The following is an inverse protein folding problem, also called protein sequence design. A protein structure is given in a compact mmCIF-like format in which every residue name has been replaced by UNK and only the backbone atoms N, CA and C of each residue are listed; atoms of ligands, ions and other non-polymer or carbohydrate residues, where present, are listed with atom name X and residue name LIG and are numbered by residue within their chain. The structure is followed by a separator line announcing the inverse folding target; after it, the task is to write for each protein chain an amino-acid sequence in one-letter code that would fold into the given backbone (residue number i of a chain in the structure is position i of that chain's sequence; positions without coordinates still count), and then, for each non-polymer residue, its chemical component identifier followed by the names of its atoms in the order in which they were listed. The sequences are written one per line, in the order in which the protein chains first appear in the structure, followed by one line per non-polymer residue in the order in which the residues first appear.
data_IF_347059644460
#
_entry.id   IF_347059644460
#
_cell.length_a   1.000
_cell.length_b   1.000
_cell.length_c   1.000
_cell.angle_alpha   90.00
_cell.angle_beta   90.00
_cell.angle_gamma   90.00
#
_symmetry.space_group_name_H-M   'P 1'
#
loop_
_entity.id
_entity.type
_entity.pdbx_description
1 polymer ?
#
# COMPACT_ATOMS: atom_id res chain seq x y z
N UNK A 1 -38.36 -12.67 -14.34
CA UNK A 1 -38.08 -11.40 -13.67
C UNK A 1 -36.71 -11.37 -13.35
N UNK A 2 -36.36 -10.48 -13.64
CA UNK A 2 -35.08 -10.05 -13.74
C UNK A 2 -33.75 -10.03 -13.39
N UNK A 3 -33.06 -11.25 -12.91
CA UNK A 3 -32.07 -11.39 -12.10
C UNK A 3 -31.10 -10.64 -13.01
N UNK A 4 -31.07 -10.47 -14.42
CA UNK A 4 -29.98 -9.81 -14.88
C UNK A 4 -29.57 -7.95 -14.92
N UNK A 5 -30.65 -7.33 -14.40
CA UNK A 5 -30.93 -6.03 -14.10
C UNK A 5 -30.19 -5.56 -12.83
N UNK A 6 -30.20 -5.94 -11.22
CA UNK A 6 -28.98 -6.00 -10.59
C UNK A 6 -27.83 -6.20 -10.71
N UNK A 7 -27.34 -7.40 -11.62
CA UNK A 7 -26.12 -7.16 -11.98
C UNK A 7 -25.16 -6.55 -13.06
N UNK A 8 -26.29 -5.66 -13.98
CA UNK A 8 -25.78 -4.62 -14.52
C UNK A 8 -25.50 -3.64 -14.11
N UNK A 9 -26.52 -3.61 -13.03
CA UNK A 9 -26.54 -1.50 -12.71
C UNK A 9 -25.21 -1.91 -11.16
N UNK A 10 -24.91 -2.96 -10.86
CA UNK A 10 -23.81 -3.77 -9.88
C UNK A 10 -22.69 -2.98 -10.85
N UNK A 11 -22.18 -3.83 -12.29
CA UNK A 11 -21.24 -3.64 -12.97
C UNK A 11 -21.12 -2.40 -13.46
N UNK A 12 -22.23 -1.24 -13.97
CA UNK A 12 -22.04 -0.12 -14.16
C UNK A 12 -21.60 0.82 -12.96
N UNK A 13 -22.19 0.92 -11.87
CA UNK A 13 -21.47 1.29 -10.66
C UNK A 13 -20.33 0.94 -9.92
N UNK A 14 -19.55 -0.05 -10.10
CA UNK A 14 -17.96 -0.70 -10.09
C UNK A 14 -17.12 0.30 -11.16
N UNK A 15 -17.81 0.27 -12.24
CA UNK A 15 -17.52 0.89 -13.37
C UNK A 15 -17.04 2.14 -13.02
N UNK A 16 -17.72 3.11 -12.99
CA UNK A 16 -17.96 4.02 -12.48
C UNK A 16 -17.10 4.94 -11.34
N UNK A 17 -17.20 4.06 -10.53
CA UNK A 17 -16.36 4.19 -8.96
C UNK A 17 -14.97 3.52 -8.57
N UNK A 18 -14.22 2.84 -10.31
CA UNK A 18 -13.28 2.27 -10.39
C UNK A 18 -12.55 3.47 -10.39
N UNK A 19 -11.44 3.18 -9.69
CA UNK A 19 -10.17 3.87 -9.30
C UNK A 19 -9.34 3.93 -10.35
N UNK A 20 -8.74 5.54 -10.93
CA UNK A 20 -8.31 4.99 -12.59
C UNK A 20 -6.88 5.34 -12.23
N UNK A 21 -6.40 6.38 -10.83
CA UNK A 21 -4.71 6.64 -10.80
C UNK A 21 -3.80 5.15 -10.77
N UNK A 22 -2.63 5.67 -10.90
CA UNK A 22 -1.62 4.61 -11.09
C UNK A 22 -1.76 4.37 -9.44
N UNK A 23 -1.42 2.82 -9.03
CA UNK A 23 -1.59 2.24 -7.92
C UNK A 23 -0.93 0.97 -8.28
N UNK A 24 0.26 0.58 -7.15
CA UNK A 24 0.20 -0.66 -6.59
C UNK A 24 0.19 -1.50 -5.17
N UNK A 25 -0.20 -2.32 -4.95
CA UNK A 25 -0.40 -3.10 -3.56
C UNK A 25 0.21 -4.00 -3.41
N UNK A 26 1.69 -4.09 -2.03
CA UNK A 26 1.84 -5.48 -1.64
C UNK A 26 0.74 -5.74 -0.70
N UNK A 27 0.01 -7.07 -0.66
CA UNK A 27 -0.56 -7.48 0.26
C UNK A 27 0.37 -8.70 1.17
N UNK A 28 -0.29 -8.56 2.44
CA UNK A 28 0.44 -9.96 3.70
C UNK A 28 1.87 -9.44 3.89
N UNK A 29 2.20 -8.38 3.87
CA UNK A 29 3.87 -8.06 3.94
C UNK A 29 3.82 -7.86 5.54
N UNK A 30 5.12 -8.73 5.75
CA UNK A 30 5.31 -9.37 6.89
C UNK A 30 6.13 -8.37 8.01
N UNK A 31 5.11 -7.14 8.39
CA UNK A 31 5.59 -5.76 8.83
C UNK A 31 4.41 -5.50 9.49
N UNK A 32 4.38 -4.67 10.81
CA UNK A 32 3.50 -3.75 11.02
C UNK A 32 2.99 -2.54 10.55
N UNK A 33 1.74 -2.89 10.47
CA UNK A 33 1.30 -1.78 9.98
C UNK A 33 1.61 0.16 9.97
N UNK A 34 2.17 0.41 11.60
CA UNK A 34 2.57 1.36 12.44
C UNK A 34 3.58 1.37 11.90
N UNK A 35 4.99 0.57 11.66
CA UNK A 35 6.06 0.41 10.96
C UNK A 35 5.77 1.23 9.62
N UNK A 36 5.05 0.17 8.69
CA UNK A 36 4.96 0.54 7.70
C UNK A 36 4.90 2.35 7.50
N UNK A 37 3.94 2.79 8.21
CA UNK A 37 3.01 3.88 8.02
C UNK A 37 4.30 4.57 8.55
N UNK A 38 4.90 5.08 9.40
CA UNK A 38 6.04 6.32 9.64
C UNK A 38 6.91 6.06 8.49
N UNK A 39 7.25 5.19 7.88
CA UNK A 39 7.85 5.19 6.19
C UNK A 39 7.14 5.81 5.07
N UNK A 40 5.99 5.36 5.20
CA UNK A 40 5.12 6.02 4.23
C UNK A 40 4.93 7.35 4.34
N UNK A 41 4.62 7.94 5.48
CA UNK A 41 4.28 9.39 5.30
C UNK A 41 5.77 10.37 5.23
N UNK A 42 6.88 9.53 5.54
CA UNK A 42 7.89 10.63 4.31
C UNK A 42 8.20 10.70 3.34
N UNK A 43 7.29 9.74 2.24
CA UNK A 43 7.16 9.88 1.05
C UNK A 43 6.06 10.55 0.35
N UNK A 44 4.98 10.71 0.98
CA UNK A 44 3.81 11.00 1.20
C UNK A 44 4.16 12.72 0.29
N UNK A 45 3.25 12.99 -1.22
CA UNK A 45 3.16 14.56 -1.50
C UNK A 45 4.43 14.52 -2.51
N UNK A 46 5.31 13.93 -1.82
CA UNK A 46 7.22 13.91 -2.88
C UNK A 46 6.90 13.26 -4.43
N UNK A 47 7.64 14.03 -5.16
CA UNK A 47 8.36 13.53 -6.53
C UNK A 47 9.00 12.10 -6.64
N UNK A 48 8.68 11.16 -7.58
CA UNK A 48 9.07 10.38 -7.34
C UNK A 48 10.84 10.33 -7.29
N UNK A 49 11.24 10.72 -8.08
CA UNK A 49 12.75 10.90 -7.28
C UNK A 49 13.49 11.16 -6.18
N UNK A 50 12.73 12.24 -5.68
CA UNK A 50 12.72 12.57 -4.36
C UNK A 50 12.83 11.10 -3.37
N UNK A 51 11.53 10.47 -3.57
CA UNK A 51 10.56 9.66 -2.77
C UNK A 51 11.24 8.12 -2.69
N UNK A 52 11.91 7.83 -4.02
CA UNK A 52 12.92 6.66 -4.01
C UNK A 52 14.30 7.13 -3.48
N UNK A 53 14.92 8.19 -3.40
CA UNK A 53 16.16 8.92 -2.70
C UNK A 53 15.95 8.63 -1.38
N UNK A 54 14.97 9.17 -0.89
CA UNK A 54 14.54 8.78 0.79
C UNK A 54 14.30 7.34 0.90
N UNK A 55 13.86 6.51 0.51
CA UNK A 55 13.27 5.18 0.75
C UNK A 55 15.24 4.17 0.74
N UNK A 56 15.64 4.70 -0.50
CA UNK A 56 17.12 3.94 -1.03
C UNK A 56 17.92 4.17 0.69
N UNK A 57 17.73 5.67 1.47
CA UNK A 57 19.09 6.06 2.04
C UNK A 57 18.23 5.75 3.96
N UNK A 58 17.18 5.45 3.17
CA UNK A 58 16.70 4.47 4.60
C UNK A 58 17.38 3.31 5.62
N UNK A 59 17.60 3.54 6.25
CA UNK A 59 17.66 2.09 7.25
C UNK A 59 17.25 1.49 7.38
N UNK A 60 15.80 1.51 7.41
CA UNK A 60 14.68 0.92 8.05
C UNK A 60 13.88 -0.39 6.75
N UNK A 61 14.03 -1.21 7.31
CA UNK A 61 13.32 -2.78 6.60
C UNK A 61 11.97 -2.42 5.79
N UNK A 62 10.92 -1.33 6.51
CA UNK A 62 9.94 -1.19 5.63
C UNK A 62 10.39 -0.41 4.55
N UNK A 63 11.16 0.82 4.63
CA UNK A 63 11.62 1.21 3.30
C UNK A 63 11.76 0.54 1.68
N UNK A 64 12.60 -0.68 2.16
CA UNK A 64 13.44 -1.30 0.88
C UNK A 64 11.76 -2.34 0.59
N UNK A 65 10.66 -2.18 1.28
CA UNK A 65 8.86 -2.36 0.85
C UNK A 65 8.41 -1.81 -0.05
N UNK A 66 8.53 -0.71 0.52
CA UNK A 66 8.20 0.40 -0.08
C UNK A 66 8.26 1.19 -1.04
N UNK A 67 9.89 1.02 -1.44
CA UNK A 67 10.55 1.54 -2.85
C UNK A 67 10.05 0.13 -3.48
N UNK A 68 10.18 -1.34 -3.85
CA UNK A 68 9.25 -2.34 -4.41
C UNK A 68 7.89 -1.83 -5.10
N UNK A 69 7.09 -1.39 -3.54
CA UNK A 69 5.59 -0.67 -4.43
C UNK A 69 5.55 0.21 -5.15
N UNK A 70 6.67 1.14 -4.46
CA UNK A 70 6.65 2.07 -5.33
C UNK A 70 6.97 2.41 -6.99
N UNK A 71 7.81 1.19 -7.38
CA UNK A 71 8.48 1.00 -8.60
C UNK A 71 7.46 0.41 -9.19
N UNK A 72 6.98 -0.50 -8.96
CA UNK A 72 5.40 -1.08 -9.36
C UNK A 72 4.63 0.20 -9.74
N UNK A 73 4.23 0.97 -8.62
CA UNK A 73 3.45 1.86 -9.22
C UNK A 73 3.68 2.60 -10.22
N UNK A 74 5.47 3.22 -10.35
CA UNK A 74 5.90 3.72 -11.41
C UNK A 74 5.29 3.37 -12.49
N UNK A 75 6.04 1.31 -12.99
CA UNK A 75 5.51 1.00 -13.77
C UNK A 75 4.23 0.42 -14.75
N UNK A 76 3.47 0.38 -13.50
CA UNK A 76 2.13 0.62 -14.08
C UNK A 76 1.53 1.74 -14.73
N UNK A 77 2.39 2.90 -13.81
CA UNK A 77 1.74 4.64 -14.49
C UNK A 77 2.00 4.26 -15.95
N UNK A 78 3.37 4.01 -16.29
CA UNK A 78 4.19 4.30 -17.68
C UNK A 78 3.37 3.19 -18.34
N UNK A 79 3.11 1.60 -18.21
CA UNK A 79 2.56 0.97 -18.90
C UNK A 79 1.13 0.70 -19.41
N UNK A 80 0.26 1.18 -18.02
CA UNK A 80 -0.74 0.93 -18.39
C UNK A 80 -1.49 2.09 -18.94
N UNK A 81 -0.34 3.39 -18.67
CA UNK A 81 -1.69 4.63 -18.55
C UNK A 81 -0.92 6.01 -19.73
N UNK A 82 0.30 5.44 -20.22
CA UNK A 82 1.12 5.90 -21.00
C UNK A 82 1.77 7.57 -20.35
N UNK A 83 1.90 7.28 -18.57
CA UNK A 83 2.33 8.91 -18.04
C UNK A 83 4.26 8.62 -17.49
N UNK A 84 4.47 9.61 -17.86
CA UNK A 84 5.64 10.20 -17.81
C UNK A 84 6.11 10.46 -16.11
N UNK A 85 7.29 9.20 -15.97
CA UNK A 85 7.60 9.13 -14.70
C UNK A 85 8.03 10.44 -13.94
N UNK A 86 8.46 11.48 -14.36
CA UNK A 86 9.01 12.90 -14.45
C UNK A 86 7.74 13.91 -13.36
N UNK A 87 6.82 13.76 -14.14
CA UNK A 87 5.71 14.12 -13.86
C UNK A 87 4.94 13.74 -12.89
N UNK A 88 5.11 12.29 -12.41
CA UNK A 88 4.31 11.95 -11.02
C UNK A 88 5.03 11.99 -9.61
N UNK A 89 3.98 11.73 -8.96
CA UNK A 89 4.15 12.34 -7.52
C UNK A 89 2.98 11.41 -6.99
N UNK A 90 4.00 10.94 -5.42
CA UNK A 90 2.96 10.25 -4.23
C UNK A 90 1.94 11.09 -4.34
N UNK A 91 0.78 10.63 -4.26
CA UNK A 91 -0.58 11.59 -3.94
C UNK A 91 -1.29 11.02 -2.66
N UNK A 92 -1.37 9.13 -2.36
CA UNK A 92 -1.78 8.54 -1.44
C UNK A 92 -0.73 7.68 -0.62
N UNK A 93 -0.70 7.38 0.36
CA UNK A 93 -0.03 6.22 0.83
C UNK A 93 -1.01 5.72 2.20
N UNK A 94 -1.14 4.31 1.81
CA UNK A 94 -1.90 3.73 3.12
C UNK A 94 -1.36 2.32 3.40
N UNK A 95 -1.10 2.02 5.00
CA UNK A 95 -0.97 0.95 5.20
C UNK A 95 -1.73 0.30 6.17
N UNK A 96 -2.45 -0.65 6.01
CA UNK A 96 -3.65 -1.25 5.94
C UNK A 96 -3.06 -2.50 7.05
N UNK A 97 -3.68 -2.76 8.33
CA UNK A 97 -3.37 -4.39 8.94
C UNK A 97 -4.05 -5.43 8.17
N UNK A 98 -2.93 -6.47 7.99
CA UNK A 98 -3.40 -7.43 7.09
C UNK A 98 -4.54 -8.69 8.43
N UNK A 99 -5.27 -9.35 7.84
CA UNK A 99 -6.20 -10.50 8.88
C UNK A 99 -4.84 -11.13 9.61
N UNK A 100 -6.04 -11.29 10.91
CA UNK A 100 -5.03 -11.72 11.89
C UNK A 100 -5.29 -13.23 11.95
N UNK A 101 -5.81 -13.79 10.53
CA UNK A 101 -6.06 -15.65 10.69
C UNK A 101 -4.23 -15.63 10.09
N UNK A 102 -3.79 -15.11 9.72
CA UNK A 102 -2.11 -15.34 8.92
C UNK A 102 -1.06 -14.87 9.81
N UNK A 103 -1.69 -14.22 11.20
CA UNK A 103 -0.71 -13.43 11.79
C UNK A 103 -0.37 -15.28 12.93
N UNK A 104 0.92 -15.29 13.23
CA UNK A 104 1.83 -16.25 14.10
C UNK A 104 1.69 -15.64 14.88
N UNK A 105 1.33 -16.48 16.43
CA UNK A 105 1.36 -16.03 17.30
C UNK A 105 2.80 -16.45 18.06
N UNK A 106 3.16 -15.76 19.05
CA UNK A 106 4.45 -16.33 19.99
C UNK A 106 3.64 -16.40 21.40
N UNK A 107 3.73 -17.03 22.32
CA UNK A 107 3.62 -17.38 24.06
C UNK A 107 5.03 -17.14 24.00
N UNK A 108 4.17 -15.88 25.49
CA UNK A 108 5.51 -15.62 26.37
C UNK A 108 4.79 -15.90 27.85
N UNK A 109 5.83 -16.53 28.41
CA UNK A 109 5.04 -17.76 29.60
C UNK A 109 5.58 -16.05 31.11
N UNK A 110 4.38 -16.48 31.81
CA UNK A 110 4.28 -15.09 32.71
C UNK A 110 3.84 -15.77 34.12
N UNK A 111 3.98 -15.19 35.44
CA UNK A 111 4.07 -15.57 36.94
C UNK A 111 2.95 -16.36 37.09
N UNK A 112 2.82 -16.69 37.80
CA UNK A 112 1.65 -18.14 37.97
C UNK A 112 0.44 -18.58 36.85
N UNK A 113 1.59 -19.17 36.21
CA UNK A 113 1.03 -19.95 34.76
C UNK A 113 0.29 -19.59 33.74
N UNK A 114 0.21 -17.87 33.79
CA UNK A 114 -0.14 -16.94 32.79
C UNK A 114 0.62 -16.52 31.96
N UNK A 115 -0.17 -16.77 30.33
CA UNK A 115 0.88 -16.46 29.65
C UNK A 115 0.48 -15.46 28.36
N UNK A 116 1.25 -14.87 27.83
CA UNK A 116 1.11 -13.78 26.55
C UNK A 116 0.73 -13.73 25.65
N UNK A 117 0.10 -13.36 24.78
CA UNK A 117 0.43 -14.02 23.15
C UNK A 117 0.53 -12.77 22.53
N UNK A 118 1.85 -13.34 22.18
CA UNK A 118 3.10 -11.90 20.86
C UNK A 118 2.33 -12.02 19.27
N UNK A 119 1.33 -11.34 18.55
CA UNK A 119 1.13 -10.95 17.67
C UNK A 119 2.42 -10.57 16.38
N UNK A 120 2.70 -11.40 15.53
CA UNK A 120 3.64 -11.00 14.24
C UNK A 120 2.15 -10.61 13.15
N UNK A 121 2.14 -9.51 13.55
CA UNK A 121 0.96 -8.84 12.60
C UNK A 121 2.07 -8.29 10.71
N UNK A 122 0.66 -9.04 10.25
CA UNK A 122 1.01 -8.41 8.99
C UNK A 122 -0.03 -7.40 8.40
N UNK A 123 0.82 -6.44 7.46
CA UNK A 123 0.33 -5.15 6.83
C UNK A 123 -0.01 -5.41 4.96
N UNK A 124 -0.66 -4.66 4.87
CA UNK A 124 -1.04 -4.19 3.14
C UNK A 124 -0.84 -2.97 3.11
N UNK A 125 0.63 -2.78 2.28
CA UNK A 125 1.27 -1.26 1.86
C UNK A 125 0.25 -0.87 0.50
N UNK A 126 -0.51 -0.14 0.24
CA UNK A 126 -0.29 0.73 -0.71
C UNK A 126 -0.11 1.99 -1.42
N UNK A 127 0.44 2.31 -2.25
CA UNK A 127 0.85 3.28 -2.94
C UNK A 127 0.04 3.86 -4.10
N UNK A 128 -0.23 5.02 -4.27
CA UNK A 128 -1.04 5.90 -5.05
C UNK A 128 -0.38 6.97 -5.67
N UNK A 129 -0.44 6.93 -7.12
CA UNK A 129 0.32 8.21 -7.96
C UNK A 129 -0.67 9.14 -8.62
N UNK A 130 -0.24 10.39 -8.69
CA UNK A 130 -1.05 11.21 -8.97
C UNK A 130 -0.61 12.13 -10.11
N UNK A 131 -0.20 12.92 -11.21
CA UNK A 131 0.20 13.46 -12.08
C UNK A 131 -0.26 15.33 -11.50
N UNK A 132 1.09 15.25 -11.78
CA UNK A 132 1.47 17.32 -11.18
C UNK A 132 0.59 17.85 -12.45
N UNK A 133 -0.06 18.66 -11.97
CA UNK A 133 -1.15 19.83 -12.67
C UNK A 133 0.23 21.08 -12.87
N UNK A 134 0.60 20.62 -14.41
CA UNK A 134 1.26 22.02 -14.55
C UNK A 134 0.02 23.48 -14.07
N UNK A 135 0.47 24.15 -12.89
CA UNK A 135 -0.19 25.65 -12.67
C UNK A 135 0.47 26.96 -13.66
#
# INVERSE_FOLDING_TARGET
MAKGHRSQIKKERNKENRETRPRAHAKYVRLSDTKARIVLETIKGKGINEARAILMYSPRYAAEIALNVLNSAVANAEHNMGLDADNLYVQEVQANRGSSHYSRWRLKPRAKGRANRIERKFSHVSIYLGEKTAK
#
